data_IF_049992051373
#
_entry.id   IF_049992051373
#
_cell.length_a   1.000
_cell.length_b   1.000
_cell.length_c   1.000
_cell.angle_alpha   90.00
_cell.angle_beta   90.00
_cell.angle_gamma   90.00
#
_symmetry.space_group_name_H-M   'P 1'
#
loop_
_entity.id
_entity.type
_entity.pdbx_description
1 polymer ?
#
# COMPACT_ATOMS: atom_id res chain seq x y z
N UNK A 1 -6.96 4.49 45.40
CA UNK A 1 -6.57 3.36 45.03
C UNK A 1 -6.76 3.32 43.28
N UNK A 2 -6.02 4.60 43.00
CA UNK A 2 -6.61 4.20 41.17
C UNK A 2 -5.77 5.36 40.52
N UNK A 3 -4.14 5.43 41.38
CA UNK A 3 -2.74 5.99 40.28
C UNK A 3 -2.17 5.08 40.38
N UNK A 4 -2.17 3.74 40.47
CA UNK A 4 -0.62 2.64 40.09
C UNK A 4 -0.73 2.48 38.71
N UNK A 5 -2.27 2.47 38.05
CA UNK A 5 -2.49 1.82 37.03
C UNK A 5 -1.89 2.54 35.45
N UNK A 6 -1.01 4.01 35.43
CA UNK A 6 -0.25 4.67 35.04
C UNK A 6 0.66 4.57 34.39
N UNK A 7 1.92 3.72 34.97
CA UNK A 7 2.87 3.38 34.55
C UNK A 7 3.52 2.34 34.21
N UNK A 8 2.16 0.94 33.89
CA UNK A 8 3.21 0.32 33.60
C UNK A 8 2.95 -0.62 32.06
N UNK A 9 2.36 0.42 31.39
CA UNK A 9 1.48 0.45 29.56
C UNK A 9 3.09 1.22 28.92
N UNK A 10 3.99 1.60 29.17
CA UNK A 10 5.13 2.00 28.52
C UNK A 10 6.12 1.42 27.96
N UNK A 11 6.07 -0.13 28.41
CA UNK A 11 6.93 -1.01 27.79
C UNK A 11 6.94 -1.72 27.14
N UNK A 12 5.97 -1.40 26.59
CA UNK A 12 5.15 -2.54 25.01
C UNK A 12 6.13 -1.92 23.74
N UNK A 13 6.71 -3.08 23.62
CA UNK A 13 7.83 -2.94 22.07
C UNK A 13 7.10 -2.66 21.19
N UNK A 14 7.01 -1.93 19.92
CA UNK A 14 6.62 -1.51 18.68
C UNK A 14 7.31 -1.72 17.87
N UNK A 15 6.84 -2.69 16.67
CA UNK A 15 7.76 -3.01 15.73
C UNK A 15 6.62 -2.27 14.72
N UNK A 16 7.02 -1.34 13.66
CA UNK A 16 7.07 -0.96 12.29
C UNK A 16 7.58 -1.63 11.13
N UNK A 17 6.80 -1.67 10.33
CA UNK A 17 6.94 -2.44 9.10
C UNK A 17 7.22 -1.33 8.16
N UNK A 18 8.41 -0.89 7.46
CA UNK A 18 8.47 -0.50 6.43
C UNK A 18 8.71 -1.20 5.03
N UNK A 19 8.27 -0.53 3.99
CA UNK A 19 8.32 -0.94 2.62
C UNK A 19 9.71 -0.68 1.92
N UNK A 20 9.82 -1.73 1.55
CA UNK A 20 11.50 -1.95 0.80
C UNK A 20 11.04 -1.47 -0.66
N UNK A 21 12.28 -0.71 -0.89
CA UNK A 21 12.11 -0.23 -2.57
C UNK A 21 11.24 1.34 -2.76
N UNK A 22 10.93 1.72 -3.79
CA UNK A 22 10.35 3.13 -4.26
C UNK A 22 9.82 3.41 -3.02
N UNK A 23 8.79 3.36 -1.65
CA UNK A 23 8.78 4.08 -0.68
C UNK A 23 9.41 3.92 0.08
N UNK A 24 10.08 3.42 0.30
CA UNK A 24 11.02 3.35 1.85
C UNK A 24 11.38 4.13 2.02
N UNK A 25 12.39 5.36 1.38
CA UNK A 25 13.19 6.14 1.40
C UNK A 25 11.92 7.43 1.80
N UNK A 26 10.93 7.61 1.27
CA UNK A 26 9.70 8.60 1.79
C UNK A 26 9.29 8.23 3.34
N UNK A 27 8.69 6.87 3.47
CA UNK A 27 8.91 6.33 4.41
C UNK A 27 9.80 6.71 5.86
N UNK A 28 10.93 6.19 5.33
CA UNK A 28 11.73 6.95 5.97
C UNK A 28 11.95 8.26 6.96
N UNK A 29 11.88 9.12 6.02
CA UNK A 29 11.49 10.59 5.75
C UNK A 29 10.05 11.07 6.93
N UNK A 30 9.52 10.54 6.80
CA UNK A 30 7.90 10.31 7.56
C UNK A 30 8.36 10.49 9.01
N UNK A 31 8.58 8.94 9.21
CA UNK A 31 9.28 8.96 10.21
C UNK A 31 10.52 9.78 11.11
N UNK A 32 11.25 9.86 10.64
CA UNK A 32 12.54 11.20 10.97
C UNK A 32 11.87 12.49 11.21
N UNK A 33 11.06 12.90 10.32
CA UNK A 33 10.02 13.89 10.58
C UNK A 33 9.68 14.03 12.63
N UNK A 34 9.25 13.01 12.47
CA UNK A 34 8.44 12.61 13.64
C UNK A 34 9.50 11.94 15.23
N UNK A 35 10.76 12.45 14.85
CA UNK A 35 11.74 12.26 15.74
C UNK A 35 12.09 10.69 15.76
N UNK A 36 11.59 9.89 14.73
CA UNK A 36 12.40 8.34 14.95
C UNK A 36 13.12 8.03 13.84
N UNK A 37 14.62 7.59 14.40
CA UNK A 37 15.32 7.49 13.53
C UNK A 37 16.32 6.02 13.54
N UNK A 38 16.47 5.16 12.27
CA UNK A 38 17.01 4.14 12.08
C UNK A 38 18.35 4.13 12.39
N UNK A 39 18.98 3.13 12.78
CA UNK A 39 20.41 2.15 13.12
C UNK A 39 21.00 3.05 11.38
N UNK A 40 22.16 3.27 11.34
CA UNK A 40 22.96 3.31 10.25
C UNK A 40 23.05 2.04 9.38
N UNK A 41 23.05 1.24 9.87
CA UNK A 41 22.95 -0.48 9.19
C UNK A 41 21.32 -0.41 8.35
N UNK A 42 20.25 0.18 9.02
CA UNK A 42 18.86 0.59 7.79
C UNK A 42 19.39 0.77 6.41
N UNK A 43 20.47 1.75 6.19
CA UNK A 43 20.70 2.80 4.85
C UNK A 43 21.61 1.72 4.04
N UNK A 44 22.35 0.71 4.37
CA UNK A 44 23.31 0.05 3.97
C UNK A 44 22.04 -1.27 3.16
N UNK A 45 22.73 -1.59 1.68
CA UNK A 45 22.17 -1.94 1.13
C UNK A 45 22.95 -3.97 0.85
N UNK A 46 24.15 -3.61 1.32
CA UNK A 46 24.61 -4.69 1.51
C UNK A 46 24.53 -5.63 2.63
N UNK A 47 23.64 -4.79 3.84
CA UNK A 47 23.42 -5.72 5.13
C UNK A 47 21.96 -5.92 4.64
N UNK A 48 22.37 -7.75 4.88
CA UNK A 48 20.56 -8.59 4.86
C UNK A 48 19.93 -8.52 6.16
N UNK A 49 20.34 -7.57 7.36
CA UNK A 49 19.57 -7.80 8.46
C UNK A 49 18.36 -7.21 7.88
N UNK A 50 17.04 -7.36 8.23
CA UNK A 50 15.89 -7.07 8.02
C UNK A 50 14.79 -6.53 9.23
N UNK A 51 15.63 -6.85 10.70
CA UNK A 51 15.16 -6.04 11.43
C UNK A 51 16.33 -4.55 12.09
N UNK A 52 15.85 -3.54 12.69
CA UNK A 52 16.61 -2.26 12.83
C UNK A 52 16.35 -2.19 14.10
N UNK A 53 17.52 -1.67 15.10
CA UNK A 53 17.03 -1.16 16.02
C UNK A 53 16.76 0.43 15.59
N UNK A 54 16.21 1.66 16.53
CA UNK A 54 16.05 3.03 16.51
C UNK A 54 16.41 4.54 17.59
N UNK A 55 16.51 5.20 17.24
CA UNK A 55 16.77 6.15 18.75
C UNK A 55 16.04 5.69 19.68
N UNK A 56 15.09 4.85 19.57
CA UNK A 56 13.77 4.32 21.15
C UNK A 56 14.28 2.76 21.14
N UNK A 57 15.36 3.02 22.35
CA UNK A 57 15.16 1.24 22.73
C UNK A 57 13.68 0.25 22.75
N UNK A 58 12.58 0.64 22.90
CA UNK A 58 11.33 -0.27 22.50
C UNK A 58 10.54 0.27 21.38
N UNK A 59 11.34 0.43 20.32
CA UNK A 59 11.16 0.56 18.86
C UNK A 59 11.95 0.03 17.85
N UNK A 60 11.48 -1.31 17.03
CA UNK A 60 11.96 -1.43 16.04
C UNK A 60 11.09 -1.48 14.75
N UNK A 61 12.51 -1.70 13.78
CA UNK A 61 11.37 -1.10 11.86
C UNK A 61 12.37 -2.52 11.30
N UNK A 62 11.17 -2.77 10.50
CA UNK A 62 11.32 -3.96 9.74
C UNK A 62 11.13 -4.02 8.44
N UNK A 63 12.18 -4.34 7.51
CA UNK A 63 12.09 -4.28 6.21
C UNK A 63 11.35 -5.01 5.11
N UNK A 64 10.01 -5.11 4.78
CA UNK A 64 9.64 -6.10 4.29
C UNK A 64 9.19 -5.36 2.54
N UNK A 65 8.97 -6.70 1.88
CA UNK A 65 7.86 -6.32 0.86
C UNK A 65 6.74 -5.83 0.83
N UNK A 66 6.62 -4.74 -0.35
CA UNK A 66 5.16 -4.32 -0.07
C UNK A 66 3.86 -4.85 0.40
N UNK A 67 4.15 -6.37 -0.44
CA UNK A 67 3.02 -6.99 -0.89
C UNK A 67 2.49 -8.08 0.68
N UNK A 68 3.96 -7.75 1.33
CA UNK A 68 4.06 -8.90 2.96
C UNK A 68 3.49 -8.11 4.19
N UNK A 69 3.41 -6.74 4.05
CA UNK A 69 3.33 -5.88 5.24
C UNK A 69 2.03 -6.23 5.53
N UNK A 70 0.85 -5.98 5.03
CA UNK A 70 -0.44 -6.36 5.82
C UNK A 70 -0.57 -7.70 5.93
N UNK A 71 -0.09 -9.03 6.12
CA UNK A 71 -0.23 -9.88 6.05
C UNK A 71 0.70 -10.40 7.63
N UNK A 72 1.81 -9.19 7.77
CA UNK A 72 2.89 -8.81 9.20
C UNK A 72 1.71 -8.43 10.20
N UNK A 73 0.60 -7.20 9.38
CA UNK A 73 0.11 -6.44 10.57
C UNK A 73 -0.87 -7.42 11.24
N UNK A 74 -2.13 -8.75 10.41
CA UNK A 74 -2.99 -9.31 10.84
C UNK A 74 -2.58 -10.33 11.43
N UNK A 75 -1.20 -10.82 10.93
CA UNK A 75 -0.68 -12.15 12.17
C UNK A 75 -0.02 -11.80 13.00
N UNK A 76 0.21 -10.12 13.39
CA UNK A 76 0.08 -9.54 14.76
C UNK A 76 2.23 -9.95 14.57
N UNK A 77 2.72 -9.89 13.78
CA UNK A 77 4.53 -9.45 13.73
C UNK A 77 5.08 -8.20 13.63
N UNK A 78 3.94 -7.53 13.42
CA UNK A 78 3.94 -6.09 12.91
C UNK A 78 3.03 -5.26 13.88
N UNK A 79 2.95 -3.79 14.29
CA UNK A 79 1.76 -3.45 15.05
C UNK A 79 1.71 -2.40 14.29
N UNK A 80 2.32 -1.50 13.26
CA UNK A 80 2.26 -0.79 12.46
C UNK A 80 2.90 -1.03 10.60
N UNK A 81 1.96 -0.57 10.05
CA UNK A 81 2.73 -0.79 8.70
C UNK A 81 2.06 0.11 7.92
N UNK A 82 3.17 0.59 6.73
CA UNK A 82 2.61 1.16 5.64
C UNK A 82 2.48 0.42 3.97
N UNK A 83 1.66 0.98 3.73
CA UNK A 83 0.93 0.38 2.47
C UNK A 83 0.06 0.96 1.54
N UNK A 84 0.13 0.56 0.51
CA UNK A 84 -1.08 1.44 -0.38
C UNK A 84 -2.29 1.17 -0.39
N UNK A 85 -2.70 2.43 -0.27
CA UNK A 85 -4.48 2.52 -0.49
C UNK A 85 -5.11 1.51 -0.93
N UNK A 86 -4.30 1.33 -2.37
CA UNK A 86 -4.90 0.03 -3.52
C UNK A 86 -5.24 -1.16 -2.82
N UNK A 87 -3.86 -1.81 -1.73
CA UNK A 87 -4.02 -2.78 -1.16
C UNK A 87 -5.18 -2.80 -0.35
N UNK A 88 -5.92 -2.13 0.55
CA UNK A 88 -6.80 -2.14 1.86
C UNK A 88 -8.15 -2.06 0.24
N UNK A 89 -8.30 -1.23 -0.37
CA UNK A 89 -9.68 -1.52 -1.54
C UNK A 89 -9.45 -2.94 -2.31
N UNK A 90 -8.28 -3.49 -2.44
CA UNK A 90 -8.25 -4.96 -3.33
C UNK A 90 -8.65 -5.93 -2.50
N UNK A 91 -8.22 -6.23 -1.05
CA UNK A 91 -8.82 -6.76 -0.03
C UNK A 91 -9.29 -6.89 1.09
N UNK A 92 -10.03 -7.74 1.35
CA UNK A 92 -11.00 -7.34 2.28
C UNK A 92 -10.18 -6.79 3.89
N UNK A 93 -10.59 -5.87 4.42
CA UNK A 93 -9.84 -5.05 5.52
C UNK A 93 -10.82 -5.83 6.69
N UNK A 94 -10.88 -7.04 7.30
CA UNK A 94 -11.17 -7.63 8.51
C UNK A 94 -9.68 -7.84 9.26
N UNK A 95 -9.81 -6.95 10.24
CA UNK A 95 -8.71 -7.38 11.24
C UNK A 95 -7.94 -5.80 11.30
N UNK A 96 -7.85 -5.31 10.65
CA UNK A 96 -7.40 -3.57 10.06
C UNK A 96 -7.84 -2.58 10.44
N UNK A 97 -7.14 -2.00 10.82
CA UNK A 97 -7.10 -0.46 11.39
C UNK A 97 -6.56 0.25 10.68
N UNK A 98 -7.40 1.10 9.38
CA UNK A 98 -6.69 2.24 9.02
C UNK A 98 -6.32 3.72 9.85
N UNK A 99 -5.54 4.11 10.48
CA UNK A 99 -4.71 4.80 11.20
C UNK A 99 -4.95 6.40 10.64
N UNK A 100 -4.19 6.19 9.45
CA UNK A 100 -4.14 7.72 8.87
C UNK A 100 -3.60 7.11 7.12
N UNK A 101 -4.37 8.27 6.35
CA UNK A 101 -3.75 8.59 5.01
C UNK A 101 -2.71 9.37 5.19
N UNK A 102 -1.71 9.03 3.96
CA UNK A 102 -0.12 10.11 3.90
C UNK A 102 -0.45 10.25 2.56
N UNK A 103 0.62 11.82 2.35
CA UNK A 103 0.18 12.52 1.29
C UNK A 103 1.87 11.49 0.30
N UNK A 104 2.40 10.34 0.85
CA UNK A 104 3.22 9.59 0.15
C UNK A 104 3.01 8.73 -0.71
N UNK A 105 3.27 8.59 -2.09
CA UNK A 105 3.11 8.39 -3.01
C UNK A 105 2.10 8.10 -3.77
N UNK A 106 1.51 9.67 -3.57
CA UNK A 106 -0.12 9.82 -4.83
C UNK A 106 -0.02 9.04 -5.81
N UNK A 107 -1.04 8.31 -6.37
CA UNK A 107 -1.36 7.78 -7.52
C UNK A 107 -2.61 7.80 -8.05
N UNK A 108 -3.44 7.58 -8.94
CA UNK A 108 -4.30 6.92 -9.43
C UNK A 108 -4.54 5.64 -9.89
N UNK A 109 -5.80 4.74 -10.01
CA UNK A 109 -5.50 3.95 -10.44
C UNK A 109 -6.73 3.97 -11.82
N UNK A 110 -6.39 3.31 -12.53
CA UNK A 110 -6.85 3.63 -14.17
C UNK A 110 -7.29 2.50 -15.20
N UNK A 111 -7.98 2.69 -16.08
CA UNK A 111 -7.75 2.11 -17.17
C UNK A 111 -7.43 2.52 -18.24
N UNK A 112 -6.55 1.63 -19.07
CA UNK A 112 -5.76 1.93 -20.27
C UNK A 112 -5.95 0.80 -20.99
N UNK A 113 -5.52 1.33 -22.50
CA UNK A 113 -5.59 0.62 -23.64
C UNK A 113 -4.92 1.49 -24.80
N UNK A 114 -4.64 0.30 -25.97
CA UNK A 114 -3.72 1.14 -27.01
C UNK A 114 -4.83 1.79 -28.03
N UNK A 115 -6.12 2.22 -27.78
CA UNK A 115 -7.21 3.17 -28.00
C UNK A 115 -7.32 4.31 -27.46
N UNK A 116 -7.38 5.72 -27.72
CA UNK A 116 -7.78 6.73 -27.55
C UNK A 116 -9.05 6.94 -26.81
N UNK A 117 -9.98 6.27 -27.31
CA UNK A 117 -11.52 5.40 -26.59
C UNK A 117 -11.91 4.46 -26.47
N UNK A 118 -12.42 3.97 -25.66
CA UNK A 118 -12.94 2.48 -25.66
C UNK A 118 -14.57 3.07 -25.83
N UNK A 119 -15.02 1.56 -26.43
CA UNK A 119 -16.57 1.47 -26.72
C UNK A 119 -16.64 0.07 -25.76
N UNK A 120 -17.52 0.64 -24.87
CA UNK A 120 -17.88 -0.82 -24.13
C UNK A 120 -18.91 -1.90 -24.78
N UNK A 121 -19.92 -1.21 -26.08
CA UNK A 121 -20.89 -1.75 -26.51
C UNK A 121 -19.99 -2.59 -27.52
N UNK A 122 -18.85 -2.49 -28.24
CA UNK A 122 -17.91 -3.45 -29.26
C UNK A 122 -18.38 -4.71 -28.84
N UNK A 123 -18.10 -5.31 -27.77
CA UNK A 123 -17.51 -6.60 -27.11
C UNK A 123 -19.01 -7.06 -26.40
N UNK A 124 -19.29 -8.93 -25.73
CA UNK A 124 -20.05 -8.89 -24.68
C UNK A 124 -19.00 -9.42 -24.01
N UNK A 125 -17.61 -9.65 -24.21
CA UNK A 125 -16.94 -10.09 -22.61
C UNK A 125 -15.65 -9.48 -23.16
N UNK A 126 -15.07 -8.20 -22.10
CA UNK A 126 -13.55 -7.96 -22.58
C UNK A 126 -12.52 -8.63 -21.27
N UNK A 127 -10.78 -8.40 -21.98
CA UNK A 127 -10.28 -9.18 -21.25
C UNK A 127 -9.37 -8.42 -20.27
N UNK A 128 -9.40 -8.45 -19.12
CA UNK A 128 -8.71 -7.00 -18.29
C UNK A 128 -7.34 -7.49 -17.61
N UNK A 129 -6.30 -7.04 -18.34
CA UNK A 129 -4.76 -8.26 -17.28
C UNK A 129 -5.12 -6.25 -16.09
N UNK A 130 -4.99 -6.93 -14.92
CA UNK A 130 -4.48 -6.67 -13.77
C UNK A 130 -3.66 -7.48 -12.58
N UNK A 131 -3.23 -6.58 -11.28
CA UNK A 131 -3.13 -7.47 -10.43
C UNK A 131 -4.70 -7.01 -9.23
N UNK A 132 -5.13 -6.16 -9.47
CA UNK A 132 -6.18 -5.61 -8.90
C UNK A 132 -7.80 -6.59 -9.27
N UNK A 133 -7.77 -7.57 -8.96
CA UNK A 133 -8.93 -8.02 -9.69
C UNK A 133 -10.48 -7.73 -9.24
N UNK A 134 -10.47 -7.65 -7.30
CA UNK A 134 -11.64 -7.42 -6.95
C UNK A 134 -12.19 -6.00 -7.38
N UNK A 135 -11.15 -4.93 -7.67
CA UNK A 135 -11.23 -3.63 -7.58
C UNK A 135 -11.77 -3.46 -9.40
N UNK A 136 -11.14 -4.73 -10.11
CA UNK A 136 -11.48 -4.63 -11.41
C UNK A 136 -13.09 -5.41 -11.77
N UNK A 137 -13.48 -6.41 -11.37
CA UNK A 137 -14.83 -7.20 -10.96
C UNK A 137 -15.48 -6.10 -10.51
N UNK A 138 -15.50 -5.20 -9.05
CA UNK A 138 -16.78 -4.61 -8.65
C UNK A 138 -16.58 -3.52 -9.83
N UNK A 139 -15.93 -2.29 -10.32
CA UNK A 139 -15.96 -1.70 -11.11
C UNK A 139 -16.84 -1.95 -12.34
N UNK A 140 -16.49 -3.27 -13.08
CA UNK A 140 -17.13 -3.55 -14.37
C UNK A 140 -18.37 -4.16 -14.00
N UNK A 141 -18.36 -4.59 -12.50
CA UNK A 141 -20.10 -4.79 -12.41
C UNK A 141 -20.86 -3.73 -12.03
N UNK A 142 -20.37 -2.54 -11.82
CA UNK A 142 -21.27 -1.54 -11.32
C UNK A 142 -21.68 -0.85 -12.65
N UNK A 143 -20.81 -1.06 -13.44
CA UNK A 143 -21.20 -0.61 -15.02
C UNK A 143 -22.14 -1.63 -16.07
N UNK A 144 -22.16 -3.06 -15.43
CA UNK A 144 -22.99 -3.48 -15.95
C UNK A 144 -22.29 -4.55 -17.31
N UNK A 145 -20.98 -4.39 -17.34
CA UNK A 145 -20.00 -4.94 -18.31
C UNK A 145 -19.56 -6.26 -17.97
N UNK A 146 -19.55 -6.96 -18.70
CA UNK A 146 -18.91 -8.26 -19.15
C UNK A 146 -17.74 -8.53 -18.48
N UNK A 147 -16.24 -8.92 -17.52
CA UNK A 147 -15.22 -8.90 -18.27
C UNK A 147 -14.18 -10.23 -17.76
N UNK A 148 -13.76 -10.69 -18.14
CA UNK A 148 -12.57 -11.68 -17.98
C UNK A 148 -11.20 -11.32 -17.43
N UNK A 149 -11.10 -11.39 -15.73
CA UNK A 149 -9.87 -10.98 -15.43
C UNK A 149 -8.66 -11.52 -15.21
N UNK A 150 -7.78 -11.11 -15.85
CA UNK A 150 -6.23 -11.80 -16.26
C UNK A 150 -5.21 -11.18 -15.15
N UNK A 151 -4.99 -12.04 -13.86
CA UNK A 151 -4.27 -11.24 -13.44
C UNK A 151 -2.46 -11.52 -13.09
N UNK A 152 -2.11 -10.30 -13.81
CA UNK A 152 -0.82 -10.21 -13.81
C UNK A 152 -0.08 -9.16 -12.62
N UNK A 153 1.30 -9.44 -12.93
CA UNK A 153 1.86 -8.86 -11.15
C UNK A 153 2.81 -7.56 -11.76
N UNK A 154 3.13 -7.38 -12.80
CA UNK A 154 3.82 -7.00 -13.49
C UNK A 154 4.02 -6.74 -14.88
N UNK A 155 4.51 -5.67 -15.67
CA UNK A 155 4.50 -5.41 -17.37
C UNK A 155 3.27 -5.67 -17.76
N UNK A 156 2.15 -5.12 -16.81
CA UNK A 156 0.81 -5.82 -17.65
C UNK A 156 0.31 -4.85 -18.71
N UNK A 157 1.33 -3.68 -19.27
CA UNK A 157 1.01 -3.33 -20.57
C UNK A 157 1.43 -3.87 -21.74
N UNK A 158 2.31 -5.42 -21.40
CA UNK A 158 2.19 -5.70 -22.94
C UNK A 158 1.43 -6.77 -22.65
N UNK A 159 0.28 -6.75 -21.87
CA UNK A 159 -1.12 -7.78 -22.01
C UNK A 159 -2.03 -6.92 -23.15
N UNK A 160 -1.82 -5.70 -23.22
CA UNK A 160 -2.72 -4.90 -24.43
C UNK A 160 -1.82 -5.33 -25.60
N UNK A 161 -0.55 -4.88 -25.55
CA UNK A 161 0.38 -5.16 -27.17
C UNK A 161 0.41 -6.07 -27.49
N UNK A 162 0.36 -7.25 -26.59
CA UNK A 162 0.22 -8.53 -27.43
C UNK A 162 -1.19 -9.16 -27.93
N UNK A 163 -1.88 -8.26 -27.78
CA UNK A 163 -3.25 -8.85 -27.72
C UNK A 163 -4.22 -9.64 -26.96
N UNK A 164 -3.28 -9.87 -25.74
CA UNK A 164 -3.69 -11.00 -24.41
C UNK A 164 -4.88 -10.21 -23.78
N UNK A 165 -4.98 -9.04 -23.56
CA UNK A 165 -5.99 -8.23 -23.13
C UNK A 165 -6.59 -6.95 -23.67
N UNK A 166 -7.31 -6.79 -23.45
CA UNK A 166 -8.86 -5.09 -24.30
C UNK A 166 -7.96 -3.94 -23.23
N UNK A 167 -7.67 -4.06 -22.10
CA UNK A 167 -7.41 -2.84 -21.41
C UNK A 167 -6.42 -3.51 -20.25
N UNK A 168 -5.60 -2.95 -19.38
CA UNK A 168 -5.35 -3.09 -18.37
C UNK A 168 -5.89 -2.13 -17.36
N UNK A 169 -5.75 -2.34 -15.91
CA UNK A 169 -6.19 -1.77 -15.12
C UNK A 169 -5.05 -2.03 -13.94
N UNK A 170 -4.46 -0.55 -14.09
CA UNK A 170 -3.15 -0.38 -12.70
C UNK A 170 -3.06 0.86 -12.11
N UNK A 171 -2.41 1.04 -11.14
CA UNK A 171 -1.64 2.24 -10.80
C UNK A 171 -0.84 2.86 -11.80
N UNK A 172 -1.41 4.78 -12.13
CA UNK A 172 -0.74 5.53 -12.78
C UNK A 172 -0.50 6.52 -11.94
N UNK A 173 1.36 6.89 -11.86
CA UNK A 173 1.70 8.26 -10.90
C UNK A 173 1.67 8.83 -12.15
N UNK A 174 2.64 9.43 -12.87
CA UNK A 174 2.61 10.24 -13.59
C UNK A 174 2.57 10.16 -15.19
N UNK A 175 1.89 8.60 -15.53
CA UNK A 175 1.58 8.25 -17.12
C UNK A 175 2.42 8.08 -18.17
N UNK A 176 3.90 7.96 -17.45
CA UNK A 176 4.99 8.19 -18.47
C UNK A 176 5.33 6.66 -19.21
N UNK A 177 5.41 5.63 -18.04
CA UNK A 177 5.17 3.74 -18.96
C UNK A 177 4.03 4.33 -19.74
N UNK A 178 2.65 4.65 -19.38
CA UNK A 178 1.83 4.20 -20.54
C UNK A 178 2.12 4.39 -21.56
N UNK A 179 3.06 6.18 -21.71
CA UNK A 179 3.28 6.57 -23.06
C UNK A 179 4.15 6.03 -23.50
N UNK A 180 5.35 5.34 -23.19
CA UNK A 180 6.53 4.63 -23.47
C UNK A 180 5.39 3.11 -23.83
N UNK A 181 4.63 2.39 -23.71
CA UNK A 181 4.50 1.66 -23.84
C UNK A 181 3.15 2.06 -24.77
N UNK A 182 3.39 3.52 -25.66
CA UNK A 182 1.90 3.51 -26.53
C UNK A 182 0.44 3.08 -26.14
N UNK A 183 0.06 3.40 -24.67
CA UNK A 183 -0.68 3.49 -24.30
C UNK A 183 -1.46 4.53 -23.96
N UNK A 184 -2.55 4.86 -23.91
CA UNK A 184 -3.69 5.71 -23.56
C UNK A 184 -4.29 5.77 -22.29
N UNK A 185 -4.68 6.56 -21.16
CA UNK A 185 -4.95 6.31 -19.94
C UNK A 185 -6.45 6.72 -20.57
N UNK A 186 -7.46 5.52 -20.19
CA UNK A 186 -8.79 6.09 -20.91
C UNK A 186 -9.65 6.50 -19.90
N UNK A 187 -9.98 5.96 -18.16
CA UNK A 187 -10.94 6.52 -17.39
C UNK A 187 -9.86 6.18 -16.04
N UNK A 188 -10.27 7.09 -15.31
CA UNK A 188 -9.70 7.07 -14.06
C UNK A 188 -10.60 6.67 -12.66
N UNK A 189 -10.65 5.93 -12.52
CA UNK A 189 -11.03 5.05 -11.48
C UNK A 189 -11.35 5.52 -10.28
N UNK A 190 -10.17 5.79 -9.29
CA UNK A 190 -9.91 6.45 -8.23
C UNK A 190 -8.46 7.35 -8.46
N UNK A 191 -9.09 8.68 -8.01
CA UNK A 191 -7.89 9.60 -8.00
C UNK A 191 -6.95 9.69 -6.94
N UNK A 192 -7.38 9.36 -5.73
CA UNK A 192 -7.16 9.35 -4.65
C UNK A 192 -5.94 8.35 -3.87
N UNK A 193 -5.25 7.75 -4.46
CA UNK A 193 -4.83 6.69 -3.78
C UNK A 193 -3.18 7.66 -3.49
N UNK A 194 -2.91 6.70 -2.31
CA UNK A 194 -1.38 7.05 -1.38
C UNK A 194 -1.14 5.89 -0.45
N UNK A 195 0.11 5.78 0.37
CA UNK A 195 0.26 5.20 0.87
C UNK A 195 -0.24 5.83 2.61
N UNK A 196 -0.76 4.56 3.13
CA UNK A 196 -1.83 4.82 4.21
C UNK A 196 -0.90 4.18 5.26
N UNK A 197 -1.37 4.18 6.73
CA UNK A 197 -0.70 3.54 7.94
C UNK A 197 -1.52 2.53 8.30
N UNK A 198 -1.45 1.58 8.60
CA UNK A 198 -2.25 0.85 9.05
C UNK A 198 -1.99 -0.10 10.64
N UNK A 199 -2.71 -1.02 11.36
CA UNK A 199 -2.66 -1.79 12.60
C UNK A 199 -3.10 -2.71 12.33
N UNK A 200 -2.83 -3.71 13.24
CA UNK A 200 -4.40 -4.93 13.90
C UNK A 200 -5.00 -4.05 14.83
N UNK A 201 -6.65 -4.62 15.14
CA UNK A 201 -7.27 -4.11 16.16
C UNK A 201 -6.40 -4.23 17.22
N UNK A 202 -5.73 -5.51 17.83
CA UNK A 202 -5.10 -5.85 18.75
C UNK A 202 -3.92 -4.82 18.97
N UNK A 203 -3.39 -4.62 18.39
CA UNK A 203 -2.13 -3.96 18.38
C UNK A 203 -2.38 -2.24 18.75
N UNK A 204 -3.97 -1.90 17.71
CA UNK A 204 -4.03 -0.96 18.05
C UNK A 204 -4.82 -0.45 19.72
N UNK A 205 -5.89 -1.84 19.96
CA UNK A 205 -6.10 -1.14 21.33
C UNK A 205 -5.14 -1.82 22.22
N UNK A 206 -4.19 -2.36 22.28
CA UNK A 206 -2.97 -2.41 23.40
C UNK A 206 -1.99 -1.50 23.40
N UNK A 207 -1.69 -1.01 21.91
CA UNK A 207 -0.84 0.33 21.68
C UNK A 207 -1.19 1.85 21.39
N UNK A 208 -2.37 1.85 21.76
CA UNK A 208 -3.07 3.13 21.17
C UNK A 208 -2.94 4.28 21.25
N UNK A 209 -1.82 4.72 22.72
CA UNK A 209 -1.04 5.78 23.33
C UNK A 209 -0.03 6.15 22.59
N UNK A 210 1.02 5.38 22.53
CA UNK A 210 2.01 5.37 21.78
C UNK A 210 1.84 5.29 20.23
N UNK A 211 0.77 4.65 19.71
CA UNK A 211 0.21 4.66 18.39
C UNK A 211 0.52 6.48 17.88
N UNK A 212 -1.09 6.73 18.76
CA UNK A 212 -1.27 7.67 18.40
C UNK A 212 0.10 9.25 18.65
N UNK A 213 0.62 9.04 19.61
CA UNK A 213 1.81 10.11 19.82
C UNK A 213 2.96 10.05 18.84
N UNK A 214 3.06 9.12 18.13
CA UNK A 214 3.92 9.08 16.41
C UNK A 214 3.57 9.64 15.63
N UNK A 215 2.09 9.44 15.56
CA UNK A 215 1.30 9.62 14.41
C UNK A 215 1.47 11.14 14.28
N UNK A 216 0.75 12.03 15.67
CA UNK A 216 0.03 13.42 15.70
C UNK A 216 1.65 14.42 16.22
N UNK A 217 2.24 13.89 17.41
CA UNK A 217 2.92 14.82 17.64
C UNK A 217 4.63 14.64 17.72
N UNK A 218 4.87 13.08 17.14
CA UNK A 218 5.94 12.80 17.40
C UNK A 218 6.92 12.29 18.78
N UNK A 219 7.64 11.49 18.58
CA UNK A 219 8.38 10.63 19.52
C UNK A 219 8.96 11.62 20.52
#
# INVERSE_FOLDING_TARGET
MWRKHKKEKMNSNLIIACPKGRLEKKVVKYLADRGLEMEKAFFDDEIRKLTFDTNFKNIKVIKLKPSDIRSYIILGAADIGFVGYDDILENSSENIVLLQKTSIGKCRISIASDRKKIDFSEKKVFKVATKFQNISEQYFRELNIQTETIKLNGSIELAVKYGVADFILDLVQSGQTLKDNQLYENVIINNDISTVIISSYYAYDTKKVFIKKLLTKGL
#
